data_IF_423249299647
#
_entry.id   IF_423249299647
#
_cell.length_a   1.000
_cell.length_b   1.000
_cell.length_c   1.000
_cell.angle_alpha   90.00
_cell.angle_beta   90.00
_cell.angle_gamma   90.00
#
_symmetry.space_group_name_H-M   'P 1'
#
loop_
_entity.id
_entity.type
_entity.pdbx_description
1 polymer ?
#
# COMPACT_ATOMS: atom_id res chain seq x y z
N UNK A 1 -11.05 22.41 -12.06
CA UNK A 1 -11.24 21.13 -12.45
C UNK A 1 -10.79 20.33 -12.49
N UNK A 2 -11.00 19.02 -11.91
CA UNK A 2 -10.58 17.91 -12.03
C UNK A 2 -10.49 17.52 -13.52
N UNK A 3 -9.52 16.81 -14.06
CA UNK A 3 -9.81 16.17 -14.88
C UNK A 3 -10.43 15.21 -15.25
N UNK A 4 -11.71 15.10 -15.30
CA UNK A 4 -12.78 13.87 -14.80
C UNK A 4 -12.35 12.64 -15.63
N UNK A 5 -11.91 12.82 -16.79
CA UNK A 5 -11.54 12.06 -18.06
C UNK A 5 -10.70 11.00 -17.13
N UNK A 6 -9.22 11.76 -16.22
CA UNK A 6 -8.57 10.67 -15.78
C UNK A 6 -9.01 10.15 -14.65
N UNK A 7 -9.98 10.75 -13.94
CA UNK A 7 -10.54 9.71 -12.90
C UNK A 7 -11.41 8.70 -13.30
N UNK A 8 -12.38 9.15 -14.34
CA UNK A 8 -13.08 8.02 -15.00
C UNK A 8 -12.28 6.74 -15.26
N UNK A 9 -10.67 6.91 -16.20
CA UNK A 9 -10.12 5.81 -16.28
C UNK A 9 -9.53 5.07 -15.16
N UNK A 10 -8.93 5.56 -14.23
CA UNK A 10 -8.19 4.80 -13.07
C UNK A 10 -9.31 4.55 -11.89
N UNK A 11 -10.58 5.12 -12.29
CA UNK A 11 -11.95 4.29 -11.27
C UNK A 11 -12.17 2.94 -12.25
N UNK A 12 -12.08 3.30 -13.78
CA UNK A 12 -12.42 1.95 -14.72
C UNK A 12 -11.13 0.94 -14.39
N UNK A 13 -10.11 1.41 -14.22
CA UNK A 13 -8.98 0.66 -14.42
C UNK A 13 -9.08 -0.59 -12.59
N UNK A 14 -9.42 0.29 -11.65
CA UNK A 14 -9.62 -0.32 -10.43
C UNK A 14 -10.82 -1.05 -9.84
N UNK A 15 -11.93 -0.55 -11.04
CA UNK A 15 -13.05 -1.87 -10.58
C UNK A 15 -12.66 -2.96 -11.60
N UNK A 16 -11.70 -3.04 -12.12
CA UNK A 16 -11.34 -4.18 -12.94
C UNK A 16 -10.18 -5.47 -12.22
N UNK A 17 -9.62 -4.40 -11.89
CA UNK A 17 -7.85 -5.14 -11.26
C UNK A 17 -7.89 -5.17 -9.66
N UNK A 18 -8.45 -4.17 -9.06
CA UNK A 18 -8.77 -3.84 -7.56
C UNK A 18 -8.51 -5.13 -6.45
N UNK A 19 -10.00 -5.59 -7.14
CA UNK A 19 -10.05 -6.92 -6.16
C UNK A 19 -9.41 -8.15 -6.42
N UNK A 20 -8.66 -8.33 -7.27
CA UNK A 20 -7.44 -9.04 -7.64
C UNK A 20 -6.50 -8.90 -7.02
N UNK A 21 -5.62 -7.40 -6.99
CA UNK A 21 -4.95 -6.86 -6.48
C UNK A 21 -5.13 -7.35 -4.71
N UNK A 22 -6.39 -6.69 -4.08
CA UNK A 22 -6.69 -6.93 -2.88
C UNK A 22 -6.72 -8.59 -2.33
N UNK A 23 -7.39 -9.16 -2.93
CA UNK A 23 -7.16 -10.82 -2.90
C UNK A 23 -5.75 -11.15 -3.13
N UNK A 24 -5.39 -10.81 -4.01
CA UNK A 24 -3.42 -11.44 -3.80
C UNK A 24 -2.72 -11.27 -2.79
N UNK A 25 -2.94 -10.03 -2.20
CA UNK A 25 -1.97 -9.07 -1.34
C UNK A 25 -2.76 -10.12 0.04
N UNK A 26 -3.73 -10.19 0.43
CA UNK A 26 -4.26 -10.65 1.13
C UNK A 26 -3.73 -12.43 1.91
N UNK A 27 -3.78 -13.23 0.51
CA UNK A 27 -3.32 -14.06 -0.01
C UNK A 27 -2.51 -14.55 0.73
N UNK A 28 -1.69 -13.36 0.14
CA UNK A 28 0.55 -13.81 0.57
C UNK A 28 0.62 -13.40 1.87
N UNK A 29 -0.12 -12.49 2.31
CA UNK A 29 0.08 -12.24 4.16
C UNK A 29 -0.68 -12.84 4.93
N UNK A 30 -1.34 -13.71 4.29
CA UNK A 30 -2.26 -14.92 5.42
C UNK A 30 -1.14 -16.39 5.08
N UNK A 31 0.10 -16.82 3.83
CA UNK A 31 0.62 -17.37 3.62
C UNK A 31 1.92 -17.05 4.52
N UNK A 32 2.49 -15.79 4.95
CA UNK A 32 3.60 -15.46 5.72
C UNK A 32 3.12 -15.74 6.89
N UNK A 33 1.41 -16.42 7.42
CA UNK A 33 1.34 -16.65 9.22
C UNK A 33 0.50 -15.04 9.65
N UNK A 34 0.30 -14.63 8.73
CA UNK A 34 -0.27 -13.67 9.66
C UNK A 34 -2.09 -14.01 9.25
N UNK A 35 -2.94 -12.98 10.33
CA UNK A 35 -4.40 -13.39 10.58
C UNK A 35 -4.77 -12.11 9.97
N UNK A 36 -5.27 -11.80 8.66
CA UNK A 36 -5.69 -10.91 7.84
C UNK A 36 -6.83 -10.72 7.61
N UNK A 37 -7.94 -9.66 8.42
CA UNK A 37 -9.18 -9.16 8.48
C UNK A 37 -9.42 -7.77 7.49
N UNK A 38 -9.69 -8.22 6.41
CA UNK A 38 -10.60 -7.04 5.71
C UNK A 38 -11.50 -6.37 5.99
N UNK A 39 -11.49 -5.13 6.00
CA UNK A 39 -12.94 -3.87 6.24
C UNK A 39 -13.21 -3.08 5.04
N UNK A 40 -14.09 -2.57 4.65
CA UNK A 40 -14.43 -1.47 3.52
C UNK A 40 -14.35 -2.30 2.39
N UNK A 41 -14.11 -1.14 1.03
CA UNK A 41 -14.55 -1.62 -0.16
C UNK A 41 -13.43 -0.55 -1.31
N UNK A 42 -13.00 -1.04 -1.97
CA UNK A 42 -12.35 -0.74 -3.08
C UNK A 42 -11.40 0.44 -2.71
N UNK A 43 -11.17 1.75 -2.28
CA UNK A 43 -9.92 2.55 -2.42
C UNK A 43 -10.14 2.81 -0.63
N UNK A 44 -11.16 2.33 0.24
CA UNK A 44 -11.55 2.66 1.48
C UNK A 44 -11.05 1.13 2.34
N UNK A 45 -11.03 0.29 1.44
CA UNK A 45 -10.10 -0.86 1.77
C UNK A 45 -8.95 -0.71 2.76
N UNK A 46 -8.91 -1.22 3.79
CA UNK A 46 -7.90 -1.63 5.25
C UNK A 46 -8.04 -2.81 5.51
N UNK A 47 -6.58 -3.59 5.44
CA UNK A 47 -6.55 -4.79 6.30
C UNK A 47 -5.82 -4.39 7.60
N UNK A 48 -6.49 -5.09 8.45
CA UNK A 48 -6.19 -5.38 9.98
C UNK A 48 -5.75 -6.63 10.20
N UNK A 49 -3.90 -6.80 10.40
CA UNK A 49 -3.20 -7.55 9.79
C UNK A 49 -2.79 -7.90 11.68
N UNK A 50 -3.26 -9.06 12.14
CA UNK A 50 -2.69 -9.58 12.95
C UNK A 50 -1.27 -10.46 13.16
N UNK A 51 -0.31 -10.26 13.40
CA UNK A 51 0.93 -11.00 14.11
C UNK A 51 1.72 -11.65 14.88
N UNK A 52 1.63 -12.09 16.12
CA UNK A 52 2.04 -12.60 17.19
C UNK A 52 1.17 -11.30 17.99
N UNK A 53 2.40 -10.95 18.95
CA UNK A 53 1.36 -9.74 19.56
C UNK A 53 1.37 -8.07 19.24
N UNK A 54 1.68 -8.33 17.75
CA UNK A 54 1.31 -6.66 16.91
C UNK A 54 0.05 -7.02 16.45
N UNK A 55 -0.51 -5.65 15.93
CA UNK A 55 -1.57 -5.24 15.47
C UNK A 55 -1.39 -4.35 14.51
N UNK A 56 -1.63 -4.31 13.18
CA UNK A 56 -1.65 -3.03 12.09
C UNK A 56 -2.65 -3.09 11.17
N UNK A 57 -2.62 -1.95 10.54
CA UNK A 57 -3.65 -1.50 9.63
C UNK A 57 -3.06 -0.34 8.86
N UNK A 58 -3.41 -2.10 7.46
CA UNK A 58 -2.54 -1.20 6.25
C UNK A 58 -4.05 -0.61 5.24
N UNK A 59 -3.86 0.75 5.20
CA UNK A 59 -4.96 1.08 4.26
C UNK A 59 -4.29 1.21 2.81
N UNK A 60 -5.70 0.35 1.80
CA UNK A 60 -4.83 0.24 0.93
C UNK A 60 -5.21 1.52 -0.52
N UNK A 61 -5.99 2.05 -0.20
CA UNK A 61 -6.39 3.26 -1.18
C UNK A 61 -5.22 4.32 -1.47
N UNK A 62 -3.86 4.46 -0.63
CA UNK A 62 -2.75 4.92 -1.54
C UNK A 62 -2.06 3.89 -1.96
N UNK A 63 -2.07 2.65 -1.80
CA UNK A 63 -1.81 2.00 -2.51
C UNK A 63 -2.16 1.25 -4.06
N UNK A 64 -3.65 1.65 -4.06
CA UNK A 64 -4.29 1.13 -5.08
C UNK A 64 -3.70 2.45 -6.12
N UNK A 65 -3.99 3.66 -5.73
CA UNK A 65 -3.75 4.98 -6.40
C UNK A 65 -2.18 5.45 -6.83
N UNK A 66 -1.33 4.33 -5.96
CA UNK A 66 -0.31 4.77 -6.77
C UNK A 66 0.31 3.59 -7.42
N UNK A 67 -0.83 2.49 -7.83
CA UNK A 67 -0.47 1.78 -8.89
C UNK A 67 -1.19 1.86 -10.01
N UNK A 68 -2.49 2.84 -10.03
CA UNK A 68 -3.40 3.58 -10.91
C UNK A 68 -2.93 4.44 -11.28
N UNK A 69 -1.82 5.36 -10.53
CA UNK A 69 -1.82 6.85 -11.31
C UNK A 69 -0.22 6.98 -11.79
N UNK A 70 0.03 8.05 -12.74
CA UNK A 70 1.50 8.65 -12.87
C UNK A 70 2.42 8.81 -11.12
N UNK A 71 1.37 9.63 -10.38
CA UNK A 71 2.12 10.52 -9.19
C UNK A 71 0.60 10.28 -8.61
N UNK A 72 0.20 10.11 -7.40
CA UNK A 72 -0.58 9.81 -6.69
C UNK A 72 -0.93 11.18 -6.05
N UNK A 73 0.23 12.32 -5.62
CA UNK A 73 -0.06 12.74 -4.71
C UNK A 73 -0.44 13.91 -5.88
N UNK A 74 -0.33 14.14 -7.52
CA UNK A 74 -0.21 15.31 -8.20
C UNK A 74 -2.01 15.75 -8.28
N UNK A 75 -1.89 16.92 -8.27
CA UNK A 75 -3.21 17.56 -8.23
C UNK A 75 -3.48 18.61 -9.69
N UNK A 76 -3.81 18.05 -10.74
CA UNK A 76 -4.57 16.83 -10.88
C UNK A 76 -3.82 15.31 -10.78
N UNK A 77 -5.00 14.12 -10.23
CA UNK A 77 -4.50 12.90 -10.79
C UNK A 77 -4.63 12.44 -12.27
N UNK A 78 -3.61 12.03 -12.52
CA UNK A 78 -3.67 11.22 -13.78
C UNK A 78 -3.16 10.00 -13.99
N UNK A 79 -3.93 9.37 -14.86
CA UNK A 79 -4.06 7.86 -15.40
C UNK A 79 -2.83 7.64 -15.72
N UNK A 80 -2.14 6.16 -15.35
CA UNK A 80 -1.02 6.05 -15.84
C UNK A 80 -1.22 5.05 -16.92
N UNK A 81 -1.32 5.48 -18.34
CA UNK A 81 -1.50 4.99 -19.66
C UNK A 81 -0.50 3.71 -19.71
N UNK A 82 1.00 3.59 -19.60
CA UNK A 82 1.48 2.47 -19.29
C UNK A 82 0.70 1.48 -19.18
N UNK A 83 0.04 1.51 -17.86
CA UNK A 83 -1.04 0.34 -17.28
C UNK A 83 -1.59 -0.54 -18.58
N UNK A 84 -1.82 -0.14 -19.83
CA UNK A 84 -2.29 -0.89 -20.58
C UNK A 84 -1.27 -1.98 -21.17
N UNK A 85 -0.34 -1.46 -20.96
CA UNK A 85 0.82 -2.54 -20.83
C UNK A 85 0.63 -3.65 -20.22
N UNK A 86 0.91 -5.12 -20.01
CA UNK A 86 0.52 -6.13 -19.13
C UNK A 86 2.13 -6.34 -18.14
N UNK A 87 2.90 -6.11 -19.37
CA UNK A 87 4.26 -6.01 -18.20
C UNK A 87 4.72 -5.18 -17.55
N UNK A 88 4.79 -3.74 -17.77
CA UNK A 88 4.16 -2.53 -17.28
C UNK A 88 3.78 -2.42 -15.99
N UNK A 89 2.53 -3.17 -16.11
CA UNK A 89 1.44 -3.46 -14.90
C UNK A 89 1.98 -4.26 -14.10
N UNK A 90 2.26 -5.40 -14.51
CA UNK A 90 3.18 -6.08 -13.61
C UNK A 90 4.10 -6.11 -12.97
N UNK A 91 5.15 -5.53 -13.41
CA UNK A 91 6.39 -4.41 -13.09
C UNK A 91 5.77 -3.69 -11.99
N UNK A 92 5.12 -2.58 -12.17
CA UNK A 92 4.59 -1.35 -11.25
C UNK A 92 3.94 -2.03 -10.08
N UNK A 93 2.74 -3.18 -10.29
CA UNK A 93 2.07 -3.47 -9.54
C UNK A 93 2.68 -4.23 -8.20
N UNK A 94 3.91 -5.32 -8.78
CA UNK A 94 4.75 -6.09 -7.90
C UNK A 94 5.80 -5.05 -7.07
N UNK A 95 6.37 -3.83 -7.58
CA UNK A 95 7.47 -2.66 -6.96
C UNK A 95 6.78 -2.20 -5.90
N UNK A 96 5.61 -1.73 -6.38
CA UNK A 96 4.69 -1.01 -5.38
C UNK A 96 4.32 -1.92 -4.30
N UNK A 97 4.12 -3.18 -4.42
CA UNK A 97 3.11 -3.67 -3.13
C UNK A 97 4.65 -4.48 -2.47
N UNK A 98 5.56 -4.95 -3.19
CA UNK A 98 7.19 -4.74 -2.27
C UNK A 98 7.23 -3.81 -1.64
N UNK A 99 7.98 -2.13 -1.77
CA UNK A 99 7.92 -1.00 -1.31
C UNK A 99 7.30 -1.35 0.21
N UNK A 100 5.92 -1.77 -0.26
CA UNK A 100 5.15 -1.27 1.06
C UNK A 100 5.02 -2.74 2.12
N UNK A 101 5.32 -4.01 1.77
CA UNK A 101 5.31 -4.97 2.49
C UNK A 101 6.96 -5.00 2.90
N UNK A 102 8.02 -4.49 2.83
CA UNK A 102 8.98 -4.51 3.20
C UNK A 102 8.94 -3.84 4.60
N UNK A 103 8.61 -2.25 4.42
CA UNK A 103 8.21 -1.76 5.80
C UNK A 103 7.36 -2.17 6.42
N UNK A 104 5.97 -3.16 6.44
CA UNK A 104 5.62 -3.76 7.14
C UNK A 104 6.40 -5.00 7.80
N UNK A 105 6.92 -5.46 7.03
CA UNK A 105 7.83 -6.69 7.69
C UNK A 105 9.17 -5.86 8.58
N UNK A 106 9.82 -5.35 8.36
CA UNK A 106 10.27 -4.20 9.28
C UNK A 106 9.91 -3.69 10.66
N UNK A 107 8.53 -3.15 10.51
CA UNK A 107 7.64 -3.01 11.72
C UNK A 107 7.55 -4.14 12.37
N UNK A 108 7.15 -5.18 11.87
CA UNK A 108 6.84 -6.89 12.52
C UNK A 108 8.11 -7.16 13.07
N UNK A 109 9.05 -6.99 12.38
CA UNK A 109 10.41 -8.00 12.57
C UNK A 109 10.89 -7.23 14.25
N UNK A 110 10.58 -6.32 14.48
CA UNK A 110 11.66 -5.76 16.15
C UNK A 110 10.51 -5.56 16.75
N UNK A 111 10.74 -6.56 18.11
CA UNK A 111 9.60 -6.03 19.16
C UNK A 111 9.82 -4.58 19.32
N UNK A 112 10.79 -3.76 19.77
CA UNK A 112 11.15 -2.51 20.49
C UNK A 112 11.20 -1.93 19.18
N UNK A 113 9.99 -0.67 19.36
CA UNK A 113 9.69 0.00 18.09
C UNK A 113 10.92 0.86 17.69
N UNK A 114 11.84 1.61 18.37
CA UNK A 114 13.05 2.32 18.21
C UNK A 114 13.76 1.62 17.14
N UNK A 115 14.08 -0.04 17.32
CA UNK A 115 15.08 -0.29 16.64
C UNK A 115 14.42 -0.72 15.43
N UNK A 116 12.78 -1.15 15.12
CA UNK A 116 11.80 -0.48 13.89
C UNK A 116 12.08 0.44 12.96
N UNK A 117 12.35 1.81 13.74
CA UNK A 117 12.18 2.77 13.08
C UNK A 117 13.69 2.76 12.39
N UNK A 118 15.02 2.41 13.18
CA UNK A 118 16.01 2.37 13.04
C UNK A 118 16.75 1.51 11.56
N UNK A 119 15.83 0.44 11.40
CA UNK A 119 15.74 -0.26 10.36
C UNK A 119 14.85 -0.01 9.53
N UNK A 120 14.04 0.53 10.01
CA UNK A 120 13.23 1.24 8.34
C UNK A 120 13.89 2.73 8.08
N UNK A 121 14.33 3.17 9.03
CA UNK A 121 15.60 4.63 8.44
C UNK A 121 16.61 3.92 7.63
N UNK A 122 17.40 2.75 7.37
CA UNK A 122 18.15 2.19 6.81
C UNK A 122 17.65 1.82 5.51
N UNK A 123 16.36 2.01 5.25
CA UNK A 123 15.52 1.43 3.72
C UNK A 123 15.06 3.00 3.07
N UNK A 124 15.11 4.16 4.31
CA UNK A 124 14.44 5.45 3.41
C UNK A 124 15.70 5.47 2.40
N UNK A 125 16.73 5.31 1.76
CA UNK A 125 17.57 5.61 1.06
C UNK A 125 16.75 5.19 -0.35
N UNK A 126 15.58 3.41 -0.64
CA UNK A 126 15.29 3.39 -1.58
C UNK A 126 13.79 4.07 -1.48
N UNK A 127 13.45 5.10 -0.91
CA UNK A 127 11.98 5.63 -1.30
C UNK A 127 12.33 7.11 -1.11
N UNK A 128 11.37 7.44 -2.63
CA UNK A 128 11.80 8.80 -2.93
C UNK A 128 11.05 10.07 -1.47
N UNK A 129 10.05 9.05 -1.12
CA UNK A 129 9.29 10.04 0.54
C UNK A 129 8.81 8.79 1.56
N UNK A 130 9.15 8.40 2.56
CA UNK A 130 8.64 7.71 4.00
C UNK A 130 8.88 8.90 4.90
N UNK A 131 7.57 8.62 5.13
CA UNK A 131 7.38 9.17 6.72
C UNK A 131 6.66 8.31 7.94
N UNK A 132 7.19 8.50 8.81
CA UNK A 132 7.55 7.36 9.77
C UNK A 132 7.09 8.44 10.93
N UNK A 133 5.64 7.89 11.85
CA UNK A 133 5.49 8.76 12.25
C UNK A 133 5.21 7.88 14.21
N UNK A 134 6.61 8.23 15.21
CA UNK A 134 6.13 7.35 16.76
C UNK A 134 5.09 8.53 17.60
N UNK A 135 4.47 7.95 17.92
CA UNK A 135 3.25 8.10 19.03
C UNK A 135 3.05 7.38 20.45
N UNK A 136 4.02 8.05 21.33
CA UNK A 136 4.41 7.83 22.68
C UNK A 136 3.15 7.89 23.32
N UNK A 137 1.85 8.23 23.14
CA UNK A 137 0.43 8.19 23.40
C UNK A 137 -0.51 8.33 22.57
N UNK A 138 -1.59 7.56 22.75
CA UNK A 138 -2.91 7.57 21.65
C UNK A 138 -3.31 9.15 22.59
N UNK A 139 -3.41 10.33 22.24
CA UNK A 139 -4.49 11.13 22.76
C UNK A 139 -5.88 10.65 22.45
N UNK A 140 -6.12 10.78 23.31
CA UNK A 140 -8.40 10.25 23.65
C UNK A 140 -8.97 11.31 23.27
#
# INVERSE_FOLDING_TARGET
>A
MQNQQEITKINYFLSRTGSVIIYSLKTFLQAADMAVKEKGHGLDTVFHIKAREKELELYLGNLLLEIATIDRDAAPLRFDEGLLDFDYFLNKLSKVIDSKLQILFKLLEHEDVDKAMESITELAANYERICILKLDSPQY
#
